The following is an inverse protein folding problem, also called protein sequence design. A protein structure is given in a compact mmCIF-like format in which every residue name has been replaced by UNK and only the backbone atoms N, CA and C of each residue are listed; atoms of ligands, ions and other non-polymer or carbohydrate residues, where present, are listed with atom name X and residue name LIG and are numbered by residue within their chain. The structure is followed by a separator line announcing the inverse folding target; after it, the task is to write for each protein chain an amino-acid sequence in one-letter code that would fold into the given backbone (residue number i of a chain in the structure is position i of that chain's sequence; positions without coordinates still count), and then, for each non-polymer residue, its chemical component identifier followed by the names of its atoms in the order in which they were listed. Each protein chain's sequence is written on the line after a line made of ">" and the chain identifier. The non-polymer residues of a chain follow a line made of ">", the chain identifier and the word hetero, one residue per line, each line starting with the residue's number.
data_IF_570086640306
#
_entry.id   IF_570086640306
#
_cell.length_a   1.000
_cell.length_b   1.000
_cell.length_c   1.000
_cell.angle_alpha   90.00
_cell.angle_beta   90.00
_cell.angle_gamma   90.00
#
_symmetry.space_group_name_H-M   'P 1'
#
loop_
_entity.id
_entity.type
_entity.pdbx_description
1 polymer ?
#
# COMPACT_ATOMS: atom_id res chain seq x y z
N UNK A 1 47.49 -19.33 60.72
CA UNK A 1 46.67 -20.47 61.52
C UNK A 1 45.19 -20.39 60.75
N UNK A 2 44.90 -21.40 60.41
CA UNK A 2 44.24 -23.20 60.60
C UNK A 2 42.86 -22.96 60.93
N UNK A 3 41.72 -23.12 59.56
CA UNK A 3 41.44 -24.82 59.39
C UNK A 3 40.53 -24.65 60.35
N UNK A 4 39.24 -25.12 60.27
CA UNK A 4 38.23 -25.92 60.27
C UNK A 4 36.91 -26.30 59.67
N UNK A 5 36.72 -27.26 58.80
CA UNK A 5 35.29 -27.46 58.56
C UNK A 5 35.49 -29.00 59.45
N UNK A 6 34.23 -29.46 58.95
CA UNK A 6 33.02 -29.92 58.04
C UNK A 6 31.43 -30.50 58.46
N UNK A 7 30.87 -30.79 57.44
CA UNK A 7 29.62 -31.63 57.57
C UNK A 7 28.40 -31.40 58.99
N UNK A 8 27.29 -32.10 57.62
CA UNK A 8 26.66 -32.97 56.83
C UNK A 8 24.99 -32.60 56.41
N UNK A 9 25.05 -33.11 54.90
CA UNK A 9 23.96 -33.53 54.59
C UNK A 9 22.61 -34.02 55.40
N UNK A 10 21.41 -33.47 54.05
CA UNK A 10 20.60 -33.99 53.98
C UNK A 10 20.05 -34.19 52.35
N UNK A 11 20.53 -35.38 51.52
CA UNK A 11 19.78 -36.82 51.28
C UNK A 11 18.51 -36.41 50.18
N UNK A 12 18.68 -37.31 49.31
CA UNK A 12 17.13 -37.61 48.54
C UNK A 12 16.64 -37.37 48.10
N UNK A 13 17.03 -36.67 46.65
CA UNK A 13 16.22 -37.91 45.53
C UNK A 13 16.71 -37.81 44.28
N UNK A 14 17.77 -38.61 44.01
CA UNK A 14 18.35 -38.97 42.75
C UNK A 14 17.73 -40.36 42.13
N UNK A 15 16.66 -40.02 41.31
CA UNK A 15 16.42 -41.22 40.72
C UNK A 15 16.85 -41.32 39.34
N UNK A 16 17.36 -41.84 38.72
CA UNK A 16 18.22 -42.52 37.39
C UNK A 16 16.78 -43.64 37.57
N UNK A 17 16.28 -43.97 35.99
CA UNK A 17 15.15 -44.94 35.64
C UNK A 17 17.12 -46.15 35.72
N UNK A 18 17.11 -47.37 36.07
CA UNK A 18 17.36 -48.35 35.82
C UNK A 18 17.11 -49.58 34.47
N UNK A 19 17.98 -49.45 33.57
CA UNK A 19 17.68 -50.41 32.51
C UNK A 19 17.28 -52.08 33.41
N UNK A 20 16.38 -52.84 32.46
CA UNK A 20 16.06 -53.92 32.71
C UNK A 20 14.97 -54.33 33.76
N UNK A 21 13.70 -54.05 33.32
CA UNK A 21 12.58 -54.97 33.55
C UNK A 21 12.07 -55.50 32.28
N UNK A 22 12.10 -56.47 31.62
CA UNK A 22 11.68 -57.33 31.20
C UNK A 22 10.81 -57.46 29.86
N UNK A 23 10.96 -57.64 28.74
CA UNK A 23 9.86 -58.94 27.92
C UNK A 23 8.58 -58.24 27.26
N UNK A 24 8.61 -58.25 25.77
CA UNK A 24 6.95 -58.14 25.86
C UNK A 24 6.27 -59.64 25.47
N UNK A 25 5.50 -59.43 26.13
CA UNK A 25 4.20 -59.69 26.44
C UNK A 25 3.10 -59.80 25.42
N UNK A 26 3.42 -61.18 24.43
CA UNK A 26 2.63 -61.50 23.31
C UNK A 26 1.14 -61.63 23.24
N UNK A 27 0.25 -60.38 23.31
CA UNK A 27 -1.03 -61.06 23.36
C UNK A 27 -1.76 -60.98 21.92
N UNK A 28 -2.82 -61.40 21.75
CA UNK A 28 -2.81 -62.16 20.53
C UNK A 28 -3.94 -60.83 19.61
N UNK A 29 -4.05 -61.23 18.01
CA UNK A 29 -4.65 -60.47 17.26
C UNK A 29 -5.72 -59.93 17.36
N UNK A 30 -6.02 -58.78 18.50
CA UNK A 30 -7.57 -58.56 17.76
C UNK A 30 -7.79 -57.97 16.43
N UNK A 31 -8.56 -58.16 15.94
CA UNK A 31 -9.09 -57.45 14.84
C UNK A 31 -9.96 -56.48 15.43
N UNK A 32 -9.64 -55.27 15.08
CA UNK A 32 -10.93 -53.70 15.54
C UNK A 32 -11.20 -53.89 14.35
N UNK A 33 -12.59 -54.10 14.30
CA UNK A 33 -13.64 -53.64 13.50
C UNK A 33 -13.26 -52.10 12.53
N UNK A 34 -13.20 -52.39 11.17
CA UNK A 34 -13.08 -51.04 10.06
C UNK A 34 -13.13 -49.20 10.71
N UNK A 35 -14.13 -49.23 11.97
CA UNK A 35 -14.54 -48.13 12.19
C UNK A 35 -13.82 -47.38 13.18
N UNK A 36 -12.78 -48.04 14.01
CA UNK A 36 -12.00 -47.12 15.04
C UNK A 36 -10.12 -47.15 13.98
N UNK A 37 -10.34 -46.30 13.11
CA UNK A 37 -8.86 -46.17 12.05
C UNK A 37 -9.58 -44.72 11.44
N UNK A 38 -9.56 -43.96 12.67
CA UNK A 38 -9.62 -42.69 11.80
C UNK A 38 -9.44 -41.13 13.49
N UNK A 39 -8.70 -41.10 14.02
CA UNK A 39 -8.23 -40.24 14.27
C UNK A 39 -6.75 -40.28 14.15
N UNK A 40 -6.38 -39.75 12.70
CA UNK A 40 -5.41 -39.05 12.58
C UNK A 40 -5.04 -37.57 13.21
N UNK A 41 -3.82 -37.78 14.23
CA UNK A 41 -3.52 -36.38 14.52
C UNK A 41 -3.77 -35.00 13.51
N UNK A 42 -4.80 -34.26 14.27
CA UNK A 42 -5.16 -32.99 13.88
C UNK A 42 -4.14 -32.06 13.22
N UNK A 43 -2.82 -32.54 13.43
CA UNK A 43 -1.86 -31.51 13.04
C UNK A 43 -0.73 -31.84 11.90
N UNK A 44 -1.02 -32.68 10.94
CA UNK A 44 -0.51 -33.50 10.01
C UNK A 44 -0.61 -32.76 8.93
N UNK A 45 -1.27 -31.57 8.56
CA UNK A 45 -1.75 -30.35 7.28
C UNK A 45 -0.94 -29.13 8.12
N UNK A 46 -0.38 -28.96 9.17
CA UNK A 46 -0.08 -27.74 9.68
C UNK A 46 1.83 -27.47 9.08
N UNK A 47 2.06 -26.25 8.77
CA UNK A 47 3.34 -25.90 8.04
C UNK A 47 4.16 -25.88 9.38
N UNK A 48 5.33 -26.59 8.93
CA UNK A 48 6.08 -26.85 10.36
C UNK A 48 7.82 -26.39 9.62
N UNK A 49 8.17 -25.17 10.09
CA UNK A 49 10.00 -25.13 10.13
C UNK A 49 10.84 -25.29 11.20
N UNK A 50 11.79 -26.37 11.07
CA UNK A 50 12.78 -26.99 11.94
C UNK A 50 13.80 -26.02 12.21
N UNK A 51 13.91 -25.13 11.31
CA UNK A 51 15.35 -24.43 11.30
C UNK A 51 15.52 -22.57 11.53
N UNK A 52 14.16 -22.72 11.76
CA UNK A 52 13.36 -21.36 12.71
C UNK A 52 14.61 -20.95 14.13
N UNK A 53 14.88 -19.38 13.53
CA UNK A 53 15.58 -19.04 14.63
C UNK A 53 14.93 -17.50 15.49
N UNK A 54 14.75 -17.54 16.76
CA UNK A 54 14.41 -16.07 17.39
C UNK A 54 14.89 -15.76 18.66
N UNK A 55 15.19 -14.34 18.43
CA UNK A 55 15.91 -13.58 19.46
C UNK A 55 14.92 -12.65 19.92
N UNK A 56 14.69 -12.19 21.31
CA UNK A 56 13.21 -11.21 21.38
C UNK A 56 13.63 -10.78 23.47
N UNK A 57 12.99 -10.34 23.67
CA UNK A 57 13.07 -9.79 25.13
C UNK A 57 11.27 -8.89 25.01
N UNK A 58 11.11 -8.36 26.60
CA UNK A 58 9.99 -7.81 26.89
C UNK A 58 9.49 -6.49 26.02
N UNK A 59 10.57 -5.69 25.29
CA UNK A 59 10.34 -5.11 24.19
C UNK A 59 10.13 -5.37 22.68
N UNK A 60 10.67 -6.36 22.39
CA UNK A 60 10.36 -7.00 20.72
C UNK A 60 10.70 -8.47 20.57
N UNK A 61 11.16 -8.35 19.79
CA UNK A 61 11.51 -10.00 18.50
C UNK A 61 11.92 -9.56 17.38
N UNK A 62 13.19 -10.56 16.92
CA UNK A 62 13.33 -10.93 15.54
C UNK A 62 13.68 -12.42 15.67
N UNK A 63 12.41 -12.89 14.38
CA UNK A 63 12.58 -14.01 14.17
C UNK A 63 12.47 -14.22 12.32
N UNK A 64 13.61 -15.81 12.37
CA UNK A 64 14.04 -16.06 10.98
C UNK A 64 13.27 -17.19 10.81
N UNK A 65 12.51 -17.37 9.22
CA UNK A 65 11.55 -18.68 9.68
C UNK A 65 10.65 -19.17 10.26
N UNK A 66 10.17 -17.79 10.97
CA UNK A 66 8.65 -18.11 11.80
C UNK A 66 7.77 -18.05 10.82
N UNK A 67 6.70 -19.11 10.91
CA UNK A 67 5.62 -19.49 10.61
C UNK A 67 4.46 -18.47 11.08
N UNK A 68 3.65 -17.55 10.31
CA UNK A 68 2.77 -16.77 10.91
C UNK A 68 1.45 -17.18 11.36
N UNK A 69 0.95 -16.69 12.21
CA UNK A 69 -0.12 -17.28 13.17
C UNK A 69 -1.17 -18.03 12.57
N UNK A 70 -1.77 -17.93 10.97
CA UNK A 70 -2.75 -18.68 10.55
C UNK A 70 -1.99 -19.60 9.56
N UNK A 71 -0.66 -20.46 9.90
CA UNK A 71 0.13 -21.22 9.41
C UNK A 71 0.48 -21.28 7.51
N UNK A 72 -0.03 -20.66 7.41
CA UNK A 72 -0.38 -20.12 5.45
C UNK A 72 1.00 -19.58 4.81
N UNK A 73 2.02 -19.19 5.48
CA UNK A 73 2.73 -18.40 5.05
C UNK A 73 4.40 -18.06 6.42
N UNK A 74 5.53 -18.79 5.64
CA UNK A 74 6.80 -18.30 6.15
C UNK A 74 7.38 -16.92 6.16
N UNK A 75 7.92 -16.60 7.36
CA UNK A 75 8.45 -15.04 7.34
C UNK A 75 9.96 -15.54 6.89
N UNK A 76 10.41 -15.18 6.13
CA UNK A 76 12.05 -15.07 5.96
C UNK A 76 12.51 -14.43 7.47
N UNK A 77 12.01 -13.00 7.26
CA UNK A 77 12.41 -12.43 8.49
C UNK A 77 11.75 -11.64 9.07
N UNK A 78 11.02 -11.51 10.72
CA UNK A 78 10.02 -10.92 11.06
C UNK A 78 10.56 -9.84 12.13
N UNK A 79 10.25 -8.39 12.51
CA UNK A 79 10.55 -7.73 13.37
C UNK A 79 9.44 -7.62 14.24
N UNK A 80 8.99 -7.63 15.22
CA UNK A 80 8.01 -7.32 16.14
C UNK A 80 8.38 -6.36 17.33
N UNK A 81 6.98 -5.37 17.23
CA UNK A 81 6.99 -4.83 18.55
C UNK A 81 6.33 -5.42 19.82
N UNK A 82 6.62 -4.95 20.93
CA UNK A 82 5.83 -5.40 21.76
C UNK A 82 4.42 -5.51 21.53
N UNK A 83 3.53 -5.04 21.08
CA UNK A 83 2.06 -4.80 20.80
C UNK A 83 1.66 -5.59 19.67
N UNK A 84 2.37 -6.15 19.09
CA UNK A 84 2.26 -7.22 18.08
C UNK A 84 1.41 -6.49 17.06
N UNK A 85 1.24 -5.39 16.55
CA UNK A 85 0.44 -4.57 16.16
C UNK A 85 1.29 -3.65 14.81
N UNK A 86 2.40 -3.31 15.62
CA UNK A 86 3.58 -2.98 14.77
C UNK A 86 4.76 -3.69 14.78
N UNK A 87 5.26 -3.83 13.06
CA UNK A 87 6.02 -5.35 12.71
C UNK A 87 6.27 -4.75 11.34
N UNK A 88 7.46 -5.20 11.22
CA UNK A 88 8.05 -5.34 9.41
C UNK A 88 8.35 -6.77 8.79
N UNK A 89 7.56 -7.17 8.14
CA UNK A 89 8.51 -8.95 8.04
C UNK A 89 8.75 -8.93 5.74
N UNK A 90 9.62 -9.52 6.10
CA UNK A 90 9.86 -10.38 4.80
C UNK A 90 8.94 -11.75 4.57
N UNK A 91 8.14 -11.75 3.82
CA UNK A 91 7.74 -13.53 3.32
C UNK A 91 8.19 -13.50 2.27
N UNK A 92 8.45 -15.27 2.50
CA UNK A 92 9.33 -15.95 1.81
C UNK A 92 8.32 -16.97 0.61
N UNK A 93 7.16 -17.08 1.16
CA UNK A 93 6.41 -17.99 0.28
C UNK A 93 5.20 -17.85 0.76
N UNK A 94 4.25 -19.27 0.01
CA UNK A 94 2.63 -19.31 0.63
C UNK A 94 2.14 -18.03 -0.58
N UNK A 95 0.74 -17.06 -0.06
CA UNK A 95 -0.12 -16.26 -0.90
C UNK A 95 1.09 -15.10 -1.18
N UNK A 96 1.73 -14.91 0.01
CA UNK A 96 2.15 -13.61 0.18
C UNK A 96 3.68 -13.31 0.17
N UNK A 97 4.21 -14.80 -1.11
CA UNK A 97 6.03 -14.78 -1.30
C UNK A 97 5.92 -13.92 -2.18
N UNK A 98 7.29 -13.20 -1.29
CA UNK A 98 8.16 -12.07 -1.88
C UNK A 98 7.19 -10.66 -1.22
N UNK A 99 6.69 -10.85 -0.38
CA UNK A 99 5.67 -9.53 0.20
C UNK A 99 6.76 -9.10 1.28
N UNK A 100 6.85 -7.90 1.03
CA UNK A 100 7.58 -6.67 2.26
C UNK A 100 6.20 -6.25 3.17
N UNK A 101 6.06 -6.63 3.99
CA UNK A 101 5.07 -5.70 5.11
C UNK A 101 5.16 -4.78 6.14
N UNK A 102 4.82 -3.80 5.83
CA UNK A 102 5.85 -2.81 7.42
C UNK A 102 4.03 -2.16 8.01
N UNK A 103 3.47 -2.86 8.96
CA UNK A 103 2.39 -2.20 9.53
C UNK A 103 3.04 -1.30 10.89
N UNK A 104 2.50 -0.36 11.00
CA UNK A 104 3.09 0.86 12.00
C UNK A 104 1.35 1.23 12.69
N UNK A 105 1.31 1.34 14.05
CA UNK A 105 -0.02 1.35 14.84
C UNK A 105 -0.34 2.67 14.77
N UNK A 106 0.90 3.82 15.04
CA UNK A 106 0.58 5.39 14.80
C UNK A 106 1.47 5.78 13.40
N UNK A 107 2.23 6.91 13.81
CA UNK A 107 2.65 7.68 12.78
C UNK A 107 3.92 6.70 12.08
N UNK A 108 4.11 6.70 10.26
CA UNK A 108 5.12 6.06 9.57
C UNK A 108 5.35 7.10 9.03
N UNK A 109 6.94 7.63 9.14
CA UNK A 109 7.31 8.82 8.87
C UNK A 109 8.53 7.77 7.76
N UNK A 110 9.21 8.49 6.74
CA UNK A 110 9.88 8.26 6.08
C UNK A 110 10.75 9.54 5.76
N UNK A 111 12.16 9.62 6.23
CA UNK A 111 12.70 10.76 6.21
C UNK A 111 14.02 10.37 5.37
N UNK A 112 14.72 11.03 4.91
CA UNK A 112 15.89 10.92 3.81
C UNK A 112 15.97 12.09 3.61
N UNK A 113 17.75 11.71 2.76
CA UNK A 113 18.17 12.91 1.48
C UNK A 113 18.97 13.95 2.89
N UNK A 114 19.02 13.66 3.83
CA UNK A 114 20.04 15.19 5.01
C UNK A 114 21.10 15.04 4.85
N UNK A 115 21.78 14.47 4.00
CA UNK A 115 23.32 14.13 3.92
C UNK A 115 24.38 15.32 4.39
N UNK A 116 24.63 15.03 5.77
CA UNK A 116 25.19 15.25 6.34
C UNK A 116 26.64 15.62 6.00
N UNK A 117 27.50 15.42 5.07
CA UNK A 117 28.93 15.54 4.41
C UNK A 117 28.69 16.30 3.12
N UNK A 118 27.41 16.61 2.89
CA UNK A 118 27.75 17.67 1.66
C UNK A 118 27.20 18.61 1.99
N UNK A 119 28.22 20.13 1.93
CA UNK A 119 28.21 21.26 2.31
C UNK A 119 27.34 22.08 1.31
N UNK A 120 26.97 21.62 0.05
CA UNK A 120 26.70 22.50 -0.81
C UNK A 120 25.29 22.19 -0.97
N UNK A 121 24.24 23.07 -0.60
CA UNK A 121 22.84 22.58 -0.90
C UNK A 121 22.76 22.39 -2.50
N UNK A 122 22.97 22.99 -3.03
CA UNK A 122 22.85 22.91 -4.43
C UNK A 122 23.97 21.72 -5.19
N UNK A 123 24.19 21.01 -4.52
CA UNK A 123 24.70 19.16 -4.88
C UNK A 123 23.66 18.62 -4.16
N UNK A 124 23.15 18.62 -3.31
CA UNK A 124 21.73 17.80 -2.68
C UNK A 124 20.68 18.05 -3.61
N UNK A 125 20.74 19.01 -4.13
CA UNK A 125 19.35 19.10 -4.72
C UNK A 125 19.26 18.34 -5.96
N UNK A 126 20.40 18.23 -6.53
CA UNK A 126 20.66 17.46 -7.71
C UNK A 126 20.49 15.72 -7.52
N UNK A 127 20.25 15.27 -6.25
CA UNK A 127 20.56 14.01 -5.60
C UNK A 127 18.82 13.22 -5.51
N UNK A 128 18.89 12.16 -5.77
CA UNK A 128 17.40 11.74 -6.33
C UNK A 128 17.74 10.84 -4.77
N UNK A 129 16.72 11.71 -3.38
CA UNK A 129 16.60 11.03 -2.12
C UNK A 129 15.78 10.09 -1.50
N UNK A 130 14.39 10.39 -2.54
CA UNK A 130 13.63 8.89 -2.41
C UNK A 130 13.02 8.67 -3.67
N UNK A 131 12.87 7.24 -3.91
CA UNK A 131 12.09 6.81 -5.13
C UNK A 131 11.17 5.89 -5.03
N UNK A 132 9.67 6.05 -5.11
CA UNK A 132 9.03 4.74 -5.06
C UNK A 132 8.56 4.62 -6.84
N UNK A 133 9.08 3.47 -7.04
CA UNK A 133 8.73 2.51 -8.62
C UNK A 133 8.00 1.45 -8.85
N UNK A 134 7.18 1.41 -9.50
CA UNK A 134 6.32 0.11 -9.48
C UNK A 134 6.97 -0.76 -11.05
N UNK A 135 7.85 -1.11 -11.31
CA UNK A 135 7.96 -2.08 -12.44
C UNK A 135 6.97 -2.28 -12.96
N UNK A 136 6.31 -3.23 -12.07
CA UNK A 136 4.92 -3.96 -12.37
C UNK A 136 3.77 -3.71 -11.72
N UNK A 137 2.14 -3.19 -11.99
CA UNK A 137 1.29 -2.90 -11.23
C UNK A 137 0.94 -1.85 -11.31
N UNK A 138 0.15 -0.61 -10.10
CA UNK A 138 -0.77 0.12 -9.38
C UNK A 138 0.44 0.68 -8.50
N UNK A 139 0.69 2.02 -8.44
CA UNK A 139 0.99 2.78 -7.00
C UNK A 139 -0.23 3.03 -6.86
N UNK A 140 -0.86 3.22 -5.63
CA UNK A 140 -2.03 3.76 -5.01
C UNK A 140 -1.96 4.69 -3.29
N UNK A 141 -1.83 5.66 -3.37
CA UNK A 141 -1.78 6.79 -2.54
C UNK A 141 -3.32 7.22 -2.18
N UNK A 142 -3.76 6.58 -1.12
CA UNK A 142 -5.12 7.25 -0.22
C UNK A 142 -4.94 6.96 1.12
N UNK A 143 -5.61 8.62 1.48
CA UNK A 143 -6.34 8.86 2.75
C UNK A 143 -7.37 8.42 2.80
N UNK A 144 -7.93 7.69 3.17
CA UNK A 144 -9.68 7.23 3.56
C UNK A 144 -10.16 8.69 4.31
N UNK A 145 -9.64 8.52 5.41
CA UNK A 145 -10.06 9.68 6.08
C UNK A 145 -9.58 11.05 6.64
N UNK A 146 -8.87 11.85 5.41
CA UNK A 146 -7.35 13.09 5.89
C UNK A 146 -7.40 13.38 4.39
N UNK A 147 -6.28 14.50 4.33
CA UNK A 147 -6.14 15.11 3.32
C UNK A 147 -4.90 14.60 2.84
N UNK A 148 -4.18 14.43 1.46
CA UNK A 148 -3.18 14.41 0.77
C UNK A 148 -2.96 15.53 0.55
N UNK A 149 -1.25 15.98 0.87
CA UNK A 149 -0.94 16.93 0.82
C UNK A 149 0.60 16.92 -0.01
N UNK A 150 0.54 17.63 -1.05
CA UNK A 150 1.92 17.79 -2.49
C UNK A 150 2.60 18.77 -2.05
N UNK A 151 3.67 19.15 -1.45
CA UNK A 151 4.35 20.45 -1.72
C UNK A 151 5.74 20.07 -2.25
N UNK A 152 6.26 20.95 -3.21
CA UNK A 152 7.54 21.03 -3.14
C UNK A 152 7.87 22.47 -4.92
N UNK A 153 9.01 22.57 -4.80
CA UNK A 153 9.44 23.87 -5.65
C UNK A 153 8.99 23.44 -7.48
N UNK A 154 8.97 22.01 -7.68
CA UNK A 154 8.49 21.64 -8.73
C UNK A 154 8.08 20.41 -8.98
N UNK A 155 6.38 20.92 -9.50
CA UNK A 155 5.87 18.77 -9.46
C UNK A 155 5.36 18.89 -10.72
N UNK A 156 5.56 18.12 -11.46
CA UNK A 156 5.10 17.02 -12.77
C UNK A 156 4.55 16.06 -12.74
N UNK A 157 3.25 16.59 -13.47
CA UNK A 157 2.53 15.16 -13.27
C UNK A 157 2.18 14.56 -15.14
N UNK A 158 3.17 13.64 -15.14
CA UNK A 158 3.37 13.10 -16.60
C UNK A 158 2.58 11.56 -16.99
N UNK A 159 1.30 11.42 -17.77
CA UNK A 159 0.99 10.38 -17.89
C UNK A 159 1.76 9.96 -19.39
N UNK A 160 1.79 8.77 -19.59
CA UNK A 160 2.62 8.80 -20.72
C UNK A 160 1.85 7.01 -20.63
N UNK A 161 1.00 6.73 -22.03
CA UNK A 161 0.20 5.84 -22.53
C UNK A 161 0.65 5.27 -23.99
N UNK A 162 0.45 3.86 -24.51
CA UNK A 162 0.62 3.87 -25.95
C UNK A 162 -0.48 3.34 -26.22
N UNK A 163 -1.06 4.07 -27.38
CA UNK A 163 -2.23 3.98 -28.07
C UNK A 163 -3.48 4.87 -27.42
N UNK A 164 -4.84 4.62 -27.71
CA UNK A 164 -5.73 5.39 -27.60
C UNK A 164 -6.50 4.69 -25.86
N UNK A 165 -5.68 4.23 -25.44
CA UNK A 165 -6.83 4.07 -24.09
C UNK A 165 -6.10 3.66 -22.93
N UNK A 166 -4.49 4.37 -23.00
CA UNK A 166 -3.93 4.55 -21.30
C UNK A 166 -3.29 6.47 -21.79
N UNK A 167 -2.62 6.63 -20.83
CA UNK A 167 -2.01 8.06 -20.93
C UNK A 167 -3.50 9.13 -20.28
N UNK A 168 -4.14 8.83 -19.33
CA UNK A 168 -4.70 9.43 -19.09
C UNK A 168 -4.43 10.00 -17.86
N UNK A 169 -4.66 11.61 -17.22
CA UNK A 169 -4.83 12.40 -16.12
C UNK A 169 -6.42 12.65 -15.61
N UNK A 170 -7.16 12.15 -14.64
CA UNK A 170 -8.39 12.55 -14.43
C UNK A 170 -8.29 13.24 -13.09
N UNK A 171 -8.76 14.21 -12.77
CA UNK A 171 -9.28 15.31 -11.85
C UNK A 171 -10.41 15.54 -11.22
N UNK A 172 -10.77 14.76 -10.40
CA UNK A 172 -12.46 15.05 -10.03
C UNK A 172 -12.38 15.62 -8.38
N UNK A 173 -13.48 16.67 -8.41
CA UNK A 173 -13.93 16.94 -6.71
C UNK A 173 -14.61 17.19 -7.05
N UNK A 174 -15.53 17.16 -5.50
CA UNK A 174 -17.24 16.86 -4.96
C UNK A 174 -17.38 18.30 -4.87
N UNK A 175 -16.56 19.18 -4.60
CA UNK A 175 -16.75 20.49 -3.96
C UNK A 175 -16.19 21.74 -5.13
N UNK A 176 -14.88 21.64 -5.00
CA UNK A 176 -14.16 22.70 -5.74
C UNK A 176 -12.71 22.12 -6.63
N UNK A 177 -12.80 23.03 -7.49
CA UNK A 177 -10.82 22.74 -8.41
C UNK A 177 -10.28 24.33 -8.31
N UNK A 178 -9.52 24.73 -7.18
CA UNK A 178 -8.81 25.81 -7.66
C UNK A 178 -7.36 25.92 -8.38
N UNK A 179 -7.02 26.81 -9.21
CA UNK A 179 -6.02 26.43 -10.32
C UNK A 179 -5.29 28.37 -10.42
N UNK A 180 -4.38 28.45 -9.49
CA UNK A 180 -3.55 29.68 -9.30
C UNK A 180 -2.36 29.94 -9.54
N UNK A 181 -1.57 30.61 -10.87
CA UNK A 181 -0.68 30.54 -11.08
C UNK A 181 -0.58 32.09 -12.16
N UNK A 182 1.12 32.30 -12.15
CA UNK A 182 0.92 33.58 -13.28
C UNK A 182 0.92 33.23 -14.58
N UNK A 183 0.96 31.78 -14.69
CA UNK A 183 0.90 31.57 -16.91
C UNK A 183 -0.05 30.57 -16.36
N UNK A 184 -1.11 30.56 -16.75
CA UNK A 184 -1.90 29.00 -17.04
C UNK A 184 -1.92 28.85 -18.28
N UNK A 185 -2.10 27.62 -19.40
CA UNK A 185 -1.11 27.32 -20.49
C UNK A 185 -2.60 25.88 -20.54
N UNK A 186 -3.20 25.79 -21.22
CA UNK A 186 -3.62 24.24 -21.63
C UNK A 186 -3.67 24.49 -23.09
N UNK A 187 -3.33 23.36 -23.91
CA UNK A 187 -3.02 23.12 -25.36
C UNK A 187 -3.48 21.15 -25.25
N UNK A 188 -4.42 21.48 -26.31
CA UNK A 188 -4.83 20.26 -26.82
C UNK A 188 -4.89 19.93 -28.48
N UNK A 189 -4.56 18.88 -28.82
CA UNK A 189 -4.39 18.77 -30.37
C UNK A 189 -5.37 18.33 -31.09
N UNK A 190 -6.47 17.61 -30.81
CA UNK A 190 -7.67 17.19 -31.08
C UNK A 190 -8.98 17.92 -31.23
N UNK A 191 -8.64 18.25 -29.64
CA UNK A 191 -10.66 18.60 -28.98
C UNK A 191 -10.28 19.33 -27.36
N UNK A 192 -10.65 20.41 -27.29
CA UNK A 192 -10.83 20.90 -26.22
C UNK A 192 -12.49 21.07 -26.20
N UNK A 193 -12.80 20.99 -24.55
CA UNK A 193 -14.54 21.52 -24.50
C UNK A 193 -14.15 21.58 -23.05
N UNK A 194 -14.80 22.97 -22.53
CA UNK A 194 -15.27 23.37 -21.13
C UNK A 194 -16.94 23.32 -21.03
N UNK A 195 -17.39 22.89 -20.33
CA UNK A 195 -18.88 22.83 -20.16
C UNK A 195 -18.82 22.99 -18.69
N UNK A 196 -20.24 23.63 -18.22
CA UNK A 196 -20.65 24.19 -17.08
C UNK A 196 -22.44 23.76 -17.08
N UNK A 197 -23.25 23.06 -16.19
CA UNK A 197 -24.49 23.20 -16.28
C UNK A 197 -25.55 24.79 -16.29
N UNK A 198 -24.52 25.79 -15.00
CA UNK A 198 -25.41 26.82 -15.10
C UNK A 198 -24.45 28.01 -15.54
N UNK A 199 -23.30 28.42 -14.83
CA UNK A 199 -22.72 29.84 -15.57
C UNK A 199 -21.25 29.25 -16.09
N UNK A 200 -20.96 30.06 -17.21
CA UNK A 200 -19.11 30.01 -16.91
C UNK A 200 -18.71 31.49 -17.56
N UNK A 201 -17.81 32.12 -16.57
CA UNK A 201 -17.52 33.58 -16.82
C UNK A 201 -16.36 33.65 -17.39
N UNK A 202 -15.82 34.20 -18.64
CA UNK A 202 -14.30 34.15 -19.22
C UNK A 202 -14.65 35.92 -19.09
N UNK A 203 -13.21 36.32 -18.40
CA UNK A 203 -13.06 37.75 -17.80
C UNK A 203 -11.29 37.83 -18.14
N UNK A 204 -11.33 38.82 -19.08
CA UNK A 204 -10.01 39.31 -19.36
C UNK A 204 -9.86 41.25 -19.60
N UNK A 205 -8.94 41.25 -18.44
CA UNK A 205 -9.48 42.86 -18.11
C UNK A 205 -8.15 43.74 -19.86
N UNK A 206 -7.56 42.99 -20.10
CA UNK A 206 -6.32 43.36 -21.34
C UNK A 206 -6.86 43.36 -23.06
N UNK A 207 -6.78 42.08 -23.33
CA UNK A 207 -7.28 41.39 -24.35
C UNK A 207 -7.77 40.34 -24.38
N UNK A 208 -9.03 39.78 -24.70
CA UNK A 208 -9.78 38.03 -24.79
C UNK A 208 -9.42 38.36 -26.99
N UNK A 209 -8.61 37.82 -26.85
CA UNK A 209 -8.23 37.23 -28.41
C UNK A 209 -9.15 35.81 -28.34
N UNK A 210 -9.94 35.57 -29.61
CA UNK A 210 -10.44 34.08 -29.82
C UNK A 210 -10.24 34.35 -31.43
N UNK A 211 -9.65 33.47 -31.89
CA UNK A 211 -9.64 32.73 -33.64
C UNK A 211 -10.14 31.52 -33.89
N UNK A 212 -10.76 31.53 -34.97
CA UNK A 212 -11.64 30.10 -35.86
C UNK A 212 -12.24 30.35 -37.17
N UNK A 213 -11.96 29.41 -37.23
CA UNK A 213 -12.97 29.38 -39.29
C UNK A 213 -14.37 29.62 -38.63
N UNK A 214 -14.86 29.42 -37.59
CA UNK A 214 -16.43 29.37 -37.57
C UNK A 214 -16.59 29.28 -35.85
N UNK A 215 -17.16 30.81 -35.68
CA UNK A 215 -17.52 31.02 -34.25
C UNK A 215 -19.06 31.04 -34.12
N UNK A 216 -19.56 30.20 -33.15
CA UNK A 216 -20.81 30.06 -32.94
C UNK A 216 -21.14 30.71 -31.44
N UNK A 217 -21.71 31.69 -31.19
CA UNK A 217 -22.61 31.72 -30.17
C UNK A 217 -24.13 31.79 -30.25
N UNK A 218 -24.57 31.05 -29.48
CA UNK A 218 -25.83 30.72 -29.32
C UNK A 218 -26.49 31.14 -28.04
N UNK A 219 -27.65 32.34 -28.34
CA UNK A 219 -28.44 32.88 -26.95
C UNK A 219 -29.32 32.87 -27.07
N UNK A 220 -30.33 33.07 -25.71
CA UNK A 220 -31.89 32.70 -25.65
C UNK A 220 -32.82 33.69 -26.99
N UNK A 221 -32.05 34.37 -27.51
CA UNK A 221 -32.82 35.67 -28.38
C UNK A 221 -33.07 34.57 -29.40
N UNK A 222 -32.54 33.71 -29.50
CA UNK A 222 -32.95 33.17 -31.14
C UNK A 222 -34.03 32.06 -31.33
N UNK A 223 -34.59 31.67 -29.69
CA UNK A 223 -35.70 30.99 -29.78
C UNK A 223 -37.41 31.86 -30.53
N UNK A 224 -37.34 33.17 -30.55
CA UNK A 224 -38.62 34.05 -31.06
C UNK A 224 -38.00 34.33 -32.63
N UNK A 225 -36.77 34.60 -33.01
CA UNK A 225 -36.33 34.74 -34.35
C UNK A 225 -34.59 34.01 -34.70
N UNK A 226 -34.95 33.09 -35.53
CA UNK A 226 -33.87 32.45 -35.86
C UNK A 226 -32.65 33.47 -36.05
N UNK A 227 -31.22 33.07 -35.84
CA UNK A 227 -30.04 33.59 -36.06
C UNK A 227 -29.99 33.11 -37.67
N UNK A 228 -29.17 34.39 -38.23
CA UNK A 228 -28.71 33.99 -39.66
C UNK A 228 -27.96 32.79 -39.79
N UNK A 229 -27.58 32.21 -39.07
CA UNK A 229 -26.20 31.34 -38.98
C UNK A 229 -27.16 29.89 -38.65
N UNK A 230 -28.72 29.71 -38.13
CA UNK A 230 -29.51 28.44 -38.29
C UNK A 230 -29.14 28.34 -36.47
N UNK A 231 -29.48 29.48 -35.88
CA UNK A 231 -29.40 29.11 -34.14
C UNK A 231 -30.47 28.58 -33.05
N UNK A 232 -31.37 28.19 -33.77
CA UNK A 232 -33.03 27.96 -32.98
C UNK A 232 -32.63 26.48 -33.13
N UNK A 233 -32.20 26.12 -34.18
CA UNK A 233 -32.16 24.05 -33.95
C UNK A 233 -30.91 24.16 -32.72
N UNK A 234 -29.99 24.62 -32.51
CA UNK A 234 -29.31 24.28 -31.35
C UNK A 234 -29.88 24.73 -30.22
N UNK A 235 -30.26 25.71 -30.16
CA UNK A 235 -31.51 26.21 -28.23
C UNK A 235 -32.24 25.25 -28.30
N UNK A 236 -32.86 24.76 -29.50
CA UNK A 236 -33.91 23.79 -29.06
C UNK A 236 -33.81 22.12 -28.61
N UNK A 237 -32.44 22.08 -29.72
CA UNK A 237 -31.54 20.89 -28.53
C UNK A 237 -31.36 21.01 -27.01
N UNK A 238 -30.94 22.32 -27.20
CA UNK A 238 -30.55 22.57 -25.12
C UNK A 238 -31.63 22.72 -24.33
N UNK A 239 -32.92 23.17 -24.63
CA UNK A 239 -34.33 23.25 -24.19
C UNK A 239 -34.76 21.71 -24.31
N UNK A 240 -34.57 21.22 -25.06
CA UNK A 240 -35.26 19.37 -25.10
C UNK A 240 -34.90 18.68 -24.44
N UNK A 241 -33.56 18.78 -23.44
CA UNK A 241 -33.02 18.17 -23.49
C UNK A 241 -31.25 17.88 -23.77
N UNK A 242 -30.50 17.83 -23.66
CA UNK A 242 -29.25 16.49 -23.48
C UNK A 242 -29.72 15.35 -22.66
#
# INVERSE_FOLDING_TARGET
>A
MSANGPTAQNTDNNRTPSRDSLLPSNKPNRILSPLEQEEGSRYDSAKINYTAVGWGNDHGSVTMGQIHKNSDVTSAVMLNAKDGLHQFSLDNDGVRRGWTTSTSTGAFQINCGKYPWIMKDSEKEALDSCMITADHGNIIIKASNGKIRMEATDIELISKGEKTDRGSIKMTASENIIMESKKCQITAKNYYKMSTPQTMEIIANGVLKMYGAVIRGVSDAVDVKDSKVGGRNFQQRVKEGA
#
